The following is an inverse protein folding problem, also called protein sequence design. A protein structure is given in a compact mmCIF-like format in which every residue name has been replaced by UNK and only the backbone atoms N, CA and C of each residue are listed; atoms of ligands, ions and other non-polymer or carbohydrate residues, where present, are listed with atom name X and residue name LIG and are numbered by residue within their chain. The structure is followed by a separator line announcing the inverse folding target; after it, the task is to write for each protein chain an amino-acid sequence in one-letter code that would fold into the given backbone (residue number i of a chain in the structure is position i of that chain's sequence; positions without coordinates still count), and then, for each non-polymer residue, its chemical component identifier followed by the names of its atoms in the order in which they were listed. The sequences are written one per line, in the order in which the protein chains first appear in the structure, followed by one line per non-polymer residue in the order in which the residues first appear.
data_IF_503884247745
#
_entry.id   IF_503884247745
#
_cell.length_a   1.000
_cell.length_b   1.000
_cell.length_c   1.000
_cell.angle_alpha   90.00
_cell.angle_beta   90.00
_cell.angle_gamma   90.00
#
_symmetry.space_group_name_H-M   'P 1'
#
loop_
_entity.id
_entity.type
_entity.pdbx_description
1 polymer ?
#
# COMPACT_ATOMS: atom_id res chain seq x y z
N UNK A 1 -6.89 -20.80 11.97
CA UNK A 1 -6.71 -19.62 11.12
C UNK A 1 -6.68 -20.14 9.56
N UNK A 2 -6.88 -20.58 9.26
CA UNK A 2 -7.37 -21.49 7.80
C UNK A 2 -8.34 -21.09 7.20
N UNK A 3 -8.73 -19.91 6.67
CA UNK A 3 -10.28 -19.76 5.84
C UNK A 3 -9.83 -18.35 4.79
N UNK A 4 -8.54 -18.29 4.62
CA UNK A 4 -8.63 -16.73 3.06
C UNK A 4 -7.04 -17.58 2.38
N UNK A 5 -7.15 -18.56 1.70
CA UNK A 5 -6.17 -18.93 1.01
C UNK A 5 -6.99 -19.47 -0.46
N UNK A 6 -8.39 -19.50 -0.02
CA UNK A 6 -8.77 -19.63 -0.95
C UNK A 6 -9.69 -18.16 -2.15
N UNK A 7 -9.12 -17.21 -1.68
CA UNK A 7 -9.14 -15.83 -2.43
C UNK A 7 -8.67 -15.47 -3.92
N UNK A 8 -7.25 -16.12 -4.02
CA UNK A 8 -6.01 -16.52 -4.59
C UNK A 8 -6.59 -17.20 -5.73
N UNK A 9 -7.95 -16.62 -6.55
CA UNK A 9 -8.18 -17.06 -7.94
C UNK A 9 -8.82 -15.95 -9.07
N UNK A 10 -9.18 -14.89 -8.27
CA UNK A 10 -9.53 -13.14 -9.95
C UNK A 10 -9.27 -12.62 -9.02
N UNK A 11 -8.22 -11.34 -9.36
CA UNK A 11 -7.90 -10.04 -9.25
C UNK A 11 -7.71 -9.87 -7.95
N UNK A 12 -7.39 -10.11 -6.64
CA UNK A 12 -7.34 -9.64 -5.27
C UNK A 12 -6.46 -8.10 -4.80
N UNK A 13 -6.37 -7.48 -5.85
CA UNK A 13 -6.03 -6.07 -5.63
C UNK A 13 -6.91 -5.56 -5.14
N UNK A 14 -8.58 -5.57 -5.62
CA UNK A 14 -9.37 -4.99 -4.99
C UNK A 14 -9.48 -4.70 -3.27
N UNK A 15 -9.38 -6.50 -2.98
CA UNK A 15 -9.52 -6.30 -1.73
C UNK A 15 -8.59 -5.77 -0.92
N UNK A 16 -7.25 -5.95 -1.52
CA UNK A 16 -5.66 -5.14 -0.77
C UNK A 16 -6.00 -3.76 -0.59
N UNK A 17 -6.69 -3.30 -1.98
CA UNK A 17 -6.86 -1.72 -1.85
C UNK A 17 -8.13 -1.51 -0.82
N UNK A 18 -9.10 -2.16 -0.90
CA UNK A 18 -9.92 -1.52 -0.28
C UNK A 18 -9.13 -1.85 1.83
N UNK A 19 -8.61 -3.16 1.88
CA UNK A 19 -8.36 -2.90 3.15
C UNK A 19 -7.27 -1.90 3.76
N UNK A 20 -6.52 -1.73 2.78
CA UNK A 20 -5.22 -0.42 2.94
C UNK A 20 -5.94 0.33 2.84
N UNK A 21 -7.17 0.77 2.20
CA UNK A 21 -8.05 2.29 2.99
C UNK A 21 -8.61 2.13 4.66
N UNK A 22 -9.05 0.96 4.73
CA UNK A 22 -9.57 0.81 5.93
C UNK A 22 -8.61 1.32 6.84
N UNK A 23 -7.18 0.29 6.81
CA UNK A 23 -6.26 0.37 7.71
C UNK A 23 -5.60 1.55 7.67
N UNK A 24 -5.59 2.81 6.67
CA UNK A 24 -4.87 3.77 6.96
C UNK A 24 -5.10 4.77 8.21
N UNK A 25 -6.30 4.84 8.79
CA UNK A 25 -6.29 5.72 10.25
C UNK A 25 -5.89 4.21 11.61
N UNK A 26 -5.45 3.55 11.19
CA UNK A 26 -5.41 1.90 12.34
C UNK A 26 -4.03 2.58 13.05
N UNK A 27 -4.06 1.92 14.29
CA UNK A 27 -2.73 2.65 15.40
C UNK A 27 -1.72 1.97 15.22
N UNK A 28 -2.01 0.31 14.99
CA UNK A 28 -0.99 -0.68 15.07
C UNK A 28 -0.08 -0.58 13.30
N UNK A 29 1.21 -0.58 13.83
CA UNK A 29 2.46 -0.51 13.40
C UNK A 29 2.60 -1.78 12.43
N UNK A 30 2.63 -3.21 13.25
CA UNK A 30 2.38 -4.42 12.41
C UNK A 30 1.28 -4.48 11.46
N UNK A 31 0.48 -3.94 11.58
CA UNK A 31 -0.78 -3.78 10.67
C UNK A 31 -0.19 -3.06 8.90
N UNK A 32 0.36 -1.72 9.48
CA UNK A 32 0.94 -0.51 8.23
C UNK A 32 1.97 -1.65 7.85
N UNK A 33 2.70 -2.26 8.38
CA UNK A 33 3.73 -3.50 7.77
C UNK A 33 3.06 -4.47 6.50
N UNK A 34 2.26 -4.84 7.07
CA UNK A 34 1.56 -6.29 6.61
C UNK A 34 0.57 -5.43 5.13
N UNK A 35 0.28 -4.94 5.36
CA UNK A 35 0.12 -3.45 4.46
C UNK A 35 0.65 -3.03 3.62
N UNK A 36 1.52 -2.62 3.58
CA UNK A 36 2.64 -1.84 2.91
C UNK A 36 3.28 -2.93 1.73
N UNK A 37 3.87 -4.26 2.78
CA UNK A 37 3.99 -5.60 1.71
C UNK A 37 3.11 -6.36 0.91
N UNK A 38 1.86 -5.92 0.94
CA UNK A 38 0.62 -6.41 0.16
C UNK A 38 0.58 -5.11 -1.15
N UNK A 39 0.90 -3.95 -0.46
CA UNK A 39 0.62 -2.75 -1.53
C UNK A 39 1.64 -3.34 -2.51
N UNK A 40 3.63 -3.28 -2.10
CA UNK A 40 4.42 -3.72 -2.94
C UNK A 40 4.16 -4.96 -3.68
N UNK A 41 3.39 -5.98 -3.05
CA UNK A 41 3.61 -7.01 -3.70
C UNK A 41 2.35 -6.83 -5.29
N UNK A 42 1.71 -6.09 -5.11
CA UNK A 42 0.12 -5.81 -5.68
C UNK A 42 1.09 -5.22 -6.77
N UNK A 43 2.13 -4.17 -6.38
CA UNK A 43 3.56 -2.61 -7.48
C UNK A 43 3.79 -3.57 -8.53
N UNK A 44 4.28 -5.06 -8.15
CA UNK A 44 5.02 -6.07 -8.78
C UNK A 44 4.20 -6.61 -9.77
N UNK A 45 3.49 -6.80 -9.62
CA UNK A 45 2.22 -7.11 -10.93
C UNK A 45 1.66 -6.16 -11.71
N UNK A 46 1.26 -5.00 -10.93
CA UNK A 46 0.30 -3.82 -11.60
C UNK A 46 0.92 -2.40 -10.88
N UNK A 47 1.87 -2.22 -11.53
CA UNK A 47 2.52 -0.87 -11.24
C UNK A 47 1.71 0.58 -11.23
N UNK A 48 0.86 0.44 -11.92
CA UNK A 48 -0.31 1.63 -12.94
C UNK A 48 -1.07 1.71 -11.43
N UNK A 49 -1.28 0.45 -10.79
CA UNK A 49 -2.62 0.30 -9.53
C UNK A 49 -1.95 0.94 -8.38
N UNK A 50 -0.84 0.40 -8.12
CA UNK A 50 0.09 1.10 -6.76
C UNK A 50 0.13 2.42 -7.15
N UNK A 51 0.69 2.84 -8.32
CA UNK A 51 0.49 4.32 -8.39
C UNK A 51 -0.73 5.07 -8.37
N UNK A 52 -1.47 4.78 -8.75
CA UNK A 52 -3.07 5.40 -8.58
C UNK A 52 -2.93 5.33 -7.52
N UNK A 53 -3.41 4.73 -6.64
CA UNK A 53 -3.47 3.85 -4.76
C UNK A 53 -2.57 5.31 -4.20
N UNK A 54 -1.22 5.53 -4.50
CA UNK A 54 -0.28 6.57 -3.97
C UNK A 54 -0.88 8.05 -4.30
N UNK A 55 -1.01 8.12 -5.05
CA UNK A 55 -1.43 9.42 -5.86
C UNK A 55 -2.73 9.73 -4.89
N UNK A 56 -3.73 8.69 -4.79
CA UNK A 56 -5.29 9.30 -4.07
C UNK A 56 -4.63 9.24 -2.78
N UNK A 57 -4.05 8.34 -2.19
CA UNK A 57 -4.09 8.37 -0.43
C UNK A 57 -2.36 8.43 0.29
N UNK A 58 -1.58 8.53 -0.42
CA UNK A 58 0.44 8.94 0.22
C UNK A 58 0.23 10.43 0.88
N UNK A 59 -0.70 11.14 0.67
CA UNK A 59 -0.41 12.35 1.60
C UNK A 59 -1.58 12.17 3.10
N UNK A 60 -2.06 11.19 3.57
CA UNK A 60 -2.64 10.44 4.63
C UNK A 60 -2.46 9.43 5.16
N UNK A 61 -0.87 8.88 4.27
CA UNK A 61 -1.25 7.57 4.87
C UNK A 61 -0.05 7.83 5.62
N UNK A 62 0.45 6.63 6.29
CA UNK A 62 0.97 6.00 7.37
C UNK A 62 2.74 6.30 7.42
N UNK A 63 3.55 6.94 7.86
CA UNK A 63 5.10 6.91 7.35
C UNK A 63 5.22 5.43 7.10
N UNK A 64 5.20 4.66 7.73
CA UNK A 64 5.40 3.21 7.42
C UNK A 64 4.87 2.38 6.66
N UNK A 65 3.26 2.93 6.34
CA UNK A 65 2.96 1.60 5.12
C UNK A 65 3.65 2.52 4.24
N UNK A 66 4.02 3.39 3.76
CA UNK A 66 3.88 4.74 2.36
C UNK A 66 5.40 4.19 2.01
N UNK A 67 6.34 3.90 3.18
CA UNK A 67 7.60 3.69 2.96
C UNK A 67 7.86 2.16 2.64
N UNK A 68 7.08 1.25 3.07
CA UNK A 68 7.71 -0.45 2.54
C UNK A 68 6.44 -0.35 1.10
N UNK A 69 5.89 0.46 0.75
CA UNK A 69 5.19 0.53 -0.24
C UNK A 69 6.03 0.92 -1.69
N UNK A 70 6.47 1.66 -1.38
CA UNK A 70 7.17 2.79 -2.41
C UNK A 70 8.94 2.06 -2.62
N UNK A 71 9.62 0.87 -1.48
CA UNK A 71 10.16 0.79 -0.85
C UNK A 71 10.97 0.07 -2.83
N UNK A 72 10.87 0.20 -3.62
CA UNK A 72 11.40 -0.88 -5.12
C UNK A 72 11.10 0.59 -6.13
N UNK A 73 10.48 1.57 -5.18
CA UNK A 73 10.56 3.25 -6.73
C UNK A 73 11.83 3.66 -6.40
N UNK A 74 12.53 4.24 -7.74
CA UNK A 74 13.27 4.84 -7.67
C UNK A 74 13.65 6.32 -6.93
N UNK A 75 14.81 6.46 -6.44
CA UNK A 75 14.90 7.86 -5.45
C UNK A 75 14.20 8.72 -5.67
N UNK A 76 14.27 9.15 -6.91
CA UNK A 76 12.88 10.46 -7.10
C UNK A 76 11.64 10.51 -6.95
N UNK A 77 11.21 9.09 -7.19
CA UNK A 77 9.67 9.02 -7.17
C UNK A 77 10.03 8.96 -5.27
N UNK A 78 10.43 8.20 -4.62
CA UNK A 78 10.08 7.79 -3.39
C UNK A 78 9.99 9.22 -2.26
N UNK A 79 11.33 10.37 -3.19
CA UNK A 79 11.31 11.47 -2.09
C UNK A 79 10.26 12.38 -3.31
N UNK A 80 9.69 11.93 -3.90
CA UNK A 80 8.10 12.75 -4.44
C UNK A 80 7.43 12.29 -3.29
N UNK A 81 6.59 11.35 -2.84
CA UNK A 81 5.86 10.67 -2.19
C UNK A 81 5.84 10.50 -0.77
N UNK A 82 7.53 11.22 0.07
CA UNK A 82 7.52 10.99 1.24
C UNK A 82 7.63 12.61 0.97
N UNK A 83 7.46 13.42 0.23
CA UNK A 83 6.97 14.78 0.74
C UNK A 83 5.81 15.56 0.69
N UNK A 84 5.09 14.33 0.34
CA UNK A 84 3.36 14.18 0.09
C UNK A 84 3.07 14.57 1.52
N UNK A 85 3.22 15.84 2.69
CA UNK A 85 2.41 15.79 3.27
C UNK A 85 1.40 16.91 3.13
N UNK A 86 0.02 16.19 3.75
CA UNK A 86 -1.58 16.93 3.88
C UNK A 86 -0.81 17.74 5.05
N UNK A 87 -0.88 19.52 5.20
CA UNK A 87 -0.44 20.14 5.71
C UNK A 87 -1.68 20.22 6.71
#
# INVERSE_FOLDING_TARGET
MVSTITLIKNNDFIDIIRLSEMLLNHKHDLMHKAVGWMLREMGKKDNELLVQFLEKHAAVMPRTMLRYAIEKFEEEKRRYYMGLKKK
#
